data_IF_348658587087
#
_entry.id   IF_348658587087
#
_cell.length_a   1.000
_cell.length_b   1.000
_cell.length_c   1.000
_cell.angle_alpha   90.00
_cell.angle_beta   90.00
_cell.angle_gamma   90.00
#
_symmetry.space_group_name_H-M   'P 1'
#
loop_
_entity.id
_entity.type
_entity.pdbx_description
1 polymer ?
#
# COMPACT_ATOMS: atom_id res chain seq x y z
N UNK A 1 5.05 17.36 -5.92
CA UNK A 1 4.52 16.81 -6.71
C UNK A 1 5.14 16.96 -8.40
N UNK A 2 5.55 16.26 -8.69
CA UNK A 2 6.11 16.02 -10.39
C UNK A 2 4.65 16.08 -11.40
N UNK A 3 4.73 17.18 -11.68
CA UNK A 3 3.93 17.64 -13.27
C UNK A 3 3.78 16.32 -14.47
N UNK A 4 4.70 15.64 -14.63
CA UNK A 4 4.93 14.51 -15.24
C UNK A 4 4.45 12.79 -14.88
N UNK A 5 4.40 12.58 -13.69
CA UNK A 5 4.59 12.11 -12.74
C UNK A 5 2.92 12.25 -11.62
N UNK A 6 2.01 12.26 -12.08
CA UNK A 6 1.14 12.97 -10.84
C UNK A 6 0.74 11.71 -10.24
N UNK A 7 0.67 12.25 -8.80
CA UNK A 7 0.30 10.92 -7.72
C UNK A 7 -1.29 11.04 -7.32
N UNK A 8 -2.42 10.16 -7.24
CA UNK A 8 -3.19 10.51 -6.55
C UNK A 8 -3.47 9.88 -5.05
N UNK A 9 -3.25 10.02 -3.67
CA UNK A 9 -2.97 9.72 -2.54
C UNK A 9 -4.62 9.77 -2.58
N UNK A 10 -5.27 8.88 -2.11
CA UNK A 10 -6.59 7.96 -1.65
C UNK A 10 -6.66 7.82 -0.13
N UNK A 11 -6.54 8.60 1.06
CA UNK A 11 -6.57 8.05 2.31
C UNK A 11 -7.71 7.94 2.98
N UNK A 12 -7.84 7.09 3.85
CA UNK A 12 -9.12 6.40 4.86
C UNK A 12 -9.31 5.52 5.30
N UNK A 13 -10.62 4.79 6.45
CA UNK A 13 -10.00 3.37 6.56
C UNK A 13 -10.31 2.34 5.54
N UNK A 14 -10.02 1.46 5.85
CA UNK A 14 -9.98 0.02 4.75
C UNK A 14 -11.59 -0.16 5.30
N UNK A 15 -12.40 -0.50 4.41
CA UNK A 15 -13.83 -0.67 4.26
C UNK A 15 -14.79 0.99 4.82
N UNK A 16 -14.54 1.58 4.55
CA UNK A 16 -15.06 2.81 4.91
C UNK A 16 -15.30 3.16 3.74
N UNK A 17 -15.29 2.40 2.61
CA UNK A 17 -15.59 2.67 1.12
C UNK A 17 -15.01 2.83 0.22
N UNK A 18 -13.29 2.49 0.45
CA UNK A 18 -12.26 2.41 -0.08
C UNK A 18 -12.50 1.50 -1.76
N UNK A 19 -12.85 0.03 -1.09
CA UNK A 19 -13.23 -0.36 -2.75
C UNK A 19 -14.23 0.45 -3.92
N UNK A 20 -15.67 1.36 -3.30
CA UNK A 20 -16.20 1.77 -4.35
C UNK A 20 -15.32 3.25 -4.89
N UNK A 21 -14.38 3.65 -3.91
CA UNK A 21 -13.60 4.52 -4.29
C UNK A 21 -12.57 4.37 -5.77
N UNK A 22 -11.83 2.80 -5.71
CA UNK A 22 -11.23 2.64 -6.32
C UNK A 22 -11.67 2.22 -7.84
N UNK A 23 -13.22 1.62 -7.38
CA UNK A 23 -13.79 1.40 -8.66
C UNK A 23 -13.99 2.44 -9.44
N UNK A 24 -14.38 3.72 -8.86
CA UNK A 24 -14.90 4.65 -9.18
C UNK A 24 -13.65 5.29 -9.89
N UNK A 25 -12.36 5.29 -9.42
CA UNK A 25 -11.21 5.86 -10.24
C UNK A 25 -10.97 4.86 -11.82
N UNK A 26 -11.27 3.62 -11.23
CA UNK A 26 -10.70 2.96 -12.37
C UNK A 26 -11.61 2.90 -13.37
N UNK A 27 -12.90 3.24 -13.54
CA UNK A 27 -13.92 3.92 -14.41
C UNK A 27 -13.50 5.03 -14.45
N UNK A 28 -13.35 5.74 -14.66
CA UNK A 28 -12.99 6.90 -14.88
C UNK A 28 -11.83 6.93 -15.57
N UNK A 29 -10.27 6.30 -15.06
CA UNK A 29 -9.22 6.30 -15.88
C UNK A 29 -9.57 5.46 -17.21
N UNK A 30 -10.36 4.85 -17.44
CA UNK A 30 -10.76 3.49 -18.20
C UNK A 30 -11.48 4.71 -19.45
N UNK A 31 -12.66 5.29 -19.17
CA UNK A 31 -13.26 6.29 -19.76
C UNK A 31 -12.09 7.67 -19.94
N UNK A 32 -11.37 7.91 -19.81
CA UNK A 32 -10.22 9.01 -19.94
C UNK A 32 -9.12 8.13 -21.22
N UNK A 33 -9.27 6.51 -21.32
CA UNK A 33 -8.17 6.12 -21.57
C UNK A 33 -6.29 6.51 -21.33
N UNK A 34 -6.50 6.37 -19.80
CA UNK A 34 -5.50 6.73 -18.84
C UNK A 34 -5.26 5.42 -17.80
N UNK A 35 -3.53 5.17 -18.67
CA UNK A 35 -2.60 4.56 -17.80
C UNK A 35 -2.59 4.05 -15.96
N UNK A 36 -2.60 3.42 -15.13
CA UNK A 36 -2.15 4.36 -13.81
C UNK A 36 -1.68 3.15 -13.12
N UNK A 37 -0.61 3.29 -12.27
CA UNK A 37 -0.02 2.26 -12.01
C UNK A 37 -0.86 2.38 -10.23
N UNK A 38 -1.09 0.61 -9.96
CA UNK A 38 -1.85 0.81 -8.86
C UNK A 38 -1.52 0.41 -7.49
N UNK A 39 -1.40 1.07 -6.41
CA UNK A 39 -0.66 1.04 -5.53
C UNK A 39 -1.31 1.03 -3.79
N UNK A 40 -1.56 -0.35 -3.71
CA UNK A 40 -2.30 -0.54 -2.17
C UNK A 40 -1.54 0.16 -1.20
N UNK A 41 -1.96 0.74 -0.21
CA UNK A 41 -1.60 1.25 1.26
C UNK A 41 -0.43 0.11 2.21
N UNK A 42 -1.22 -1.04 2.28
CA UNK A 42 -0.96 -2.66 2.84
C UNK A 42 0.39 -2.70 2.51
N UNK A 43 0.99 -2.18 1.33
CA UNK A 43 2.49 -2.34 0.44
C UNK A 43 3.66 -2.00 1.20
N UNK A 44 2.95 -1.04 2.02
CA UNK A 44 4.04 0.10 2.97
C UNK A 44 4.00 -0.60 4.82
N UNK A 45 3.06 -1.61 4.89
CA UNK A 45 3.10 -2.07 6.58
C UNK A 45 4.55 -3.04 6.69
N UNK A 46 5.17 -2.61 7.92
CA UNK A 46 6.10 -3.02 8.40
C UNK A 46 6.60 -4.48 8.66
N UNK A 47 5.10 -4.40 8.83
CA UNK A 47 5.45 -6.45 9.42
C UNK A 47 4.22 -7.18 8.60
N UNK A 48 4.59 -8.62 8.31
CA UNK A 48 3.35 -9.40 8.09
C UNK A 48 2.32 -9.54 9.43
N UNK A 49 1.53 -10.27 9.11
CA UNK A 49 0.58 -10.31 10.43
C UNK A 49 1.12 -11.55 11.60
N UNK A 50 1.84 -12.41 10.86
CA UNK A 50 2.29 -13.11 12.40
C UNK A 50 3.44 -11.93 13.08
N UNK A 51 4.13 -11.76 12.50
CA UNK A 51 5.19 -10.32 12.52
C UNK A 51 4.65 -9.54 13.71
N UNK A 52 3.50 -9.06 13.39
CA UNK A 52 3.16 -7.46 13.98
C UNK A 52 2.33 -8.07 15.20
N UNK A 53 1.61 -9.44 14.98
CA UNK A 53 1.01 -10.24 16.29
C UNK A 53 2.43 -10.26 17.29
N UNK A 54 3.22 -10.84 17.18
CA UNK A 54 4.90 -10.52 18.31
C UNK A 54 5.07 -9.79 18.61
N UNK A 55 5.26 -8.26 17.63
CA UNK A 55 5.32 -7.03 18.12
C UNK A 55 4.66 -6.46 19.13
N UNK A 56 2.82 -6.62 18.63
CA UNK A 56 1.98 -6.25 19.87
C UNK A 56 2.37 -6.85 21.01
N UNK A 57 2.59 -8.03 21.34
CA UNK A 57 3.05 -9.27 22.66
C UNK A 57 3.86 -8.21 23.03
N UNK A 58 5.24 -8.45 22.13
CA UNK A 58 6.25 -7.38 23.19
C UNK A 58 6.20 -6.20 23.71
N UNK A 59 5.28 -5.60 22.46
CA UNK A 59 5.16 -3.93 23.82
C UNK A 59 4.66 -3.81 24.66
N UNK A 60 3.48 -4.72 24.42
CA UNK A 60 2.62 -5.11 25.59
C UNK A 60 3.43 -5.35 27.09
N UNK A 61 4.57 -6.23 26.82
CA UNK A 61 5.40 -6.76 27.62
C UNK A 61 6.28 -5.40 28.41
N UNK A 62 6.14 -4.53 27.95
CA UNK A 62 7.10 -3.58 28.04
C UNK A 62 6.14 -2.26 28.55
N UNK A 63 4.68 -2.68 28.56
CA UNK A 63 3.70 -1.33 29.11
C UNK A 63 3.59 -0.67 27.48
N UNK A 64 3.80 -0.54 26.39
CA UNK A 64 3.76 0.11 25.36
C UNK A 64 2.83 -0.74 24.29
N UNK A 65 1.70 0.23 23.67
CA UNK A 65 1.17 0.21 22.22
C UNK A 65 1.39 0.16 21.09
N UNK A 66 1.95 -0.74 20.52
CA UNK A 66 1.99 -0.55 18.66
C UNK A 66 0.11 -1.32 18.36
N UNK A 67 -0.33 0.02 17.47
CA UNK A 67 -1.00 0.16 16.70
C UNK A 67 -1.04 0.13 14.82
N UNK A 68 -1.70 -0.88 14.23
CA UNK A 68 -1.79 -0.45 12.91
C UNK A 68 -1.90 0.37 11.90
N UNK A 69 -2.27 1.72 12.91
CA UNK A 69 -1.80 3.45 12.35
C UNK A 69 -0.84 3.70 12.84
N UNK A 70 0.05 3.31 13.65
CA UNK A 70 1.04 3.53 13.90
C UNK A 70 1.93 3.63 13.11
N UNK A 71 3.14 4.79 13.58
CA UNK A 71 4.94 4.98 12.37
C UNK A 71 5.14 3.54 13.05
N UNK A 72 5.39 3.02 13.88
CA UNK A 72 5.56 2.00 14.23
C UNK A 72 5.56 0.31 13.22
N UNK A 73 4.21 0.25 12.86
CA UNK A 73 3.84 -1.00 12.12
C UNK A 73 3.90 -0.22 10.45
N UNK A 74 4.28 1.09 10.60
CA UNK A 74 4.36 1.25 8.83
C UNK A 74 5.47 1.75 8.44
N UNK A 75 5.67 1.51 7.06
CA UNK A 75 7.23 1.94 6.79
C UNK A 75 6.99 3.58 5.96
N UNK A 76 7.07 4.60 6.24
CA UNK A 76 6.77 5.71 5.79
C UNK A 76 7.93 6.25 5.24
N UNK A 77 9.08 5.69 5.59
CA UNK A 77 10.40 6.00 4.87
C UNK A 77 10.51 5.42 3.25
N UNK A 78 10.15 3.97 2.96
CA UNK A 78 9.84 3.57 2.25
C UNK A 78 8.62 3.77 0.90
N UNK A 79 7.55 4.59 1.58
CA UNK A 79 6.40 5.57 0.96
C UNK A 79 7.51 6.17 0.45
N UNK A 80 7.79 7.02 1.29
CA UNK A 80 8.35 8.58 0.91
C UNK A 80 9.64 8.27 -0.27
N UNK A 81 10.44 7.18 -0.06
CA UNK A 81 10.65 7.04 -1.36
C UNK A 81 10.58 6.59 -2.51
N UNK A 82 9.32 5.73 -2.62
CA UNK A 82 8.57 5.21 -4.24
C UNK A 82 7.64 6.70 -4.41
N UNK A 83 7.25 7.21 -3.30
CA UNK A 83 6.72 8.65 -4.59
C UNK A 83 7.70 9.36 -4.46
N UNK A 84 9.42 9.38 -4.30
CA UNK A 84 9.97 10.00 -4.74
C UNK A 84 10.24 9.79 -6.40
N UNK A 85 10.27 8.30 -6.49
CA UNK A 85 10.86 8.02 -7.45
C UNK A 85 9.91 7.76 -8.09
N UNK A 86 8.51 7.28 -8.22
CA UNK A 86 7.54 7.49 -8.92
C UNK A 86 7.64 8.94 -9.53
N UNK A 87 7.70 10.12 -8.71
CA UNK A 87 7.35 11.26 -9.13
C UNK A 87 8.46 11.72 -10.24
N UNK A 88 9.83 11.35 -10.10
CA UNK A 88 10.91 10.78 -10.87
C UNK A 88 11.09 10.31 -12.21
N UNK A 89 10.61 9.51 -12.18
CA UNK A 89 10.98 8.68 -13.15
C UNK A 89 9.73 7.69 -13.54
N UNK A 90 8.52 7.67 -13.16
CA UNK A 90 7.56 7.12 -13.33
C UNK A 90 7.14 5.91 -12.98
N UNK A 91 8.36 5.02 -11.97
CA UNK A 91 8.26 3.78 -11.95
C UNK A 91 9.05 3.79 -10.47
N UNK A 92 8.61 2.45 -9.81
CA UNK A 92 8.98 2.26 -8.13
C UNK A 92 8.77 1.15 -7.76
N UNK A 93 9.55 0.89 -6.73
CA UNK A 93 9.37 -0.57 -6.09
C UNK A 93 8.07 -1.00 -5.20
N UNK A 94 7.06 -2.00 -5.79
CA UNK A 94 5.86 -2.03 -4.77
C UNK A 94 6.23 -3.53 -4.06
N UNK A 95 5.42 -3.91 -3.31
CA UNK A 95 5.13 -4.94 -2.92
C UNK A 95 3.73 -5.30 -2.76
N UNK A 96 2.94 -6.46 -2.83
CA UNK A 96 1.35 -6.63 -2.27
C UNK A 96 1.50 -7.32 -0.62
N UNK A 97 0.67 -7.01 -0.21
CA UNK A 97 0.07 -7.44 0.83
C UNK A 97 -0.55 -8.20 0.97
N UNK A 98 -0.89 -9.66 1.30
CA UNK A 98 -2.11 -10.64 0.83
C UNK A 98 -2.87 -10.84 1.80
N UNK A 99 -4.06 -10.58 1.58
CA UNK A 99 -5.70 -10.13 2.26
C UNK A 99 -6.15 -11.68 2.45
N UNK A 100 -6.00 -12.17 0.94
CA UNK A 100 -6.73 -13.36 1.38
C UNK A 100 -5.97 -14.43 0.68
N UNK A 101 -6.95 -16.07 0.73
CA UNK A 101 -5.59 -16.87 0.57
C UNK A 101 -6.05 -17.30 -1.15
N UNK A 102 -6.78 -16.46 -1.54
CA UNK A 102 -7.11 -16.53 -3.42
C UNK A 102 -5.67 -16.04 -4.17
N UNK A 103 -5.51 -14.67 -2.99
CA UNK A 103 -4.26 -13.87 -3.27
C UNK A 103 -2.56 -14.53 -2.89
N UNK A 104 -2.63 -15.48 -2.14
CA UNK A 104 -1.98 -15.94 -1.67
C UNK A 104 -0.71 -17.36 -1.91
N UNK A 105 -2.11 -17.77 -2.42
CA UNK A 105 -1.90 -18.98 -3.36
C UNK A 105 -0.86 -19.07 -4.48
N UNK A 106 -1.09 -18.25 -6.08
CA UNK A 106 -0.33 -18.07 -6.36
C UNK A 106 1.13 -17.38 -6.15
N UNK A 107 1.20 -17.30 -4.93
CA UNK A 107 2.69 -16.79 -4.51
C UNK A 107 3.49 -18.22 -3.86
N UNK A 108 2.52 -18.93 -3.22
CA UNK A 108 2.80 -19.63 -2.34
C UNK A 108 3.08 -19.47 -0.83
N UNK A 109 2.10 -18.17 -0.78
CA UNK A 109 2.53 -17.96 0.95
C UNK A 109 1.10 -18.23 1.58
N UNK A 110 1.09 -17.44 2.70
CA UNK A 110 -0.40 -17.47 3.16
C UNK A 110 -0.34 -15.73 3.72
N UNK A 111 -1.88 -16.30 3.76
CA UNK A 111 -2.53 -14.24 4.16
C UNK A 111 -1.81 -14.02 5.39
N UNK A 112 -1.47 -12.76 4.84
CA UNK A 112 -1.41 -11.74 5.80
C UNK A 112 0.23 -11.78 5.51
N UNK A 113 1.11 -12.20 4.79
CA UNK A 113 2.87 -11.90 3.88
C UNK A 113 2.53 -10.61 2.71
N UNK A 114 3.80 -10.82 2.49
CA UNK A 114 3.81 -9.82 1.83
C UNK A 114 4.50 -10.52 0.26
N UNK A 115 4.28 -10.23 -0.82
CA UNK A 115 5.02 -10.70 -2.14
C UNK A 115 6.58 -10.29 -2.25
N UNK A 116 7.50 -10.98 -3.05
CA UNK A 116 8.50 -10.33 -3.54
C UNK A 116 8.17 -8.50 -4.10
N UNK A 117 9.20 -7.66 -3.68
CA UNK A 117 8.76 -6.50 -4.03
C UNK A 117 9.06 -6.61 -6.14
N UNK A 118 8.20 -5.97 -6.52
CA UNK A 118 8.45 -5.85 -8.16
C UNK A 118 8.15 -4.76 -8.44
N UNK A 119 9.04 -3.87 -9.60
CA UNK A 119 8.81 -2.60 -10.45
C UNK A 119 7.22 -2.78 -10.28
N UNK A 120 6.55 -1.25 -10.11
CA UNK A 120 5.14 -0.92 -11.37
C UNK A 120 5.68 -0.96 -12.07
N UNK A 121 4.32 -0.96 -13.10
CA UNK A 121 4.16 -0.74 -14.75
C UNK A 121 4.58 0.83 -14.41
N UNK A 122 5.23 1.24 -15.31
CA UNK A 122 5.71 2.57 -15.76
C UNK A 122 4.58 2.98 -16.70
N UNK A 123 3.70 4.19 -15.71
CA UNK A 123 2.32 4.16 -16.09
C UNK A 123 3.09 6.22 -16.17
N UNK A 124 1.96 7.18 -16.86
CA UNK A 124 1.83 8.31 -16.72
C UNK A 124 1.40 8.79 -14.97
N UNK A 125 0.43 7.81 -14.64
CA UNK A 125 -0.48 8.16 -12.88
C UNK A 125 -0.12 7.12 -12.08
N UNK A 126 0.29 7.54 -11.04
CA UNK A 126 0.24 6.43 -9.79
C UNK A 126 -1.10 6.81 -9.32
N UNK A 127 -2.23 5.90 -8.87
CA UNK A 127 -3.39 5.81 -8.19
C UNK A 127 -2.50 4.83 -6.85
N UNK A 128 -2.62 5.65 -6.01
CA UNK A 128 -2.42 4.99 -4.30
C UNK A 128 -3.74 5.49 -3.80
N UNK A 129 -3.76 4.08 -3.01
CA UNK A 129 -5.45 4.26 -1.63
C UNK A 129 -4.90 3.45 -1.18
N UNK A 130 -4.84 4.31 0.01
CA UNK A 130 -4.51 3.73 1.50
C UNK A 130 -5.86 3.86 2.51
N UNK A 131 -6.12 2.19 2.38
CA UNK A 131 -6.75 1.81 3.49
C UNK A 131 -5.79 2.03 5.26
N UNK A 132 -6.14 2.52 5.50
CA UNK A 132 -5.78 2.69 7.39
C UNK A 132 -4.42 3.62 6.99
N UNK A 133 -4.78 5.41 7.15
CA UNK A 133 -3.88 6.00 7.47
C UNK A 133 -4.43 7.34 8.02
N UNK A 134 -4.14 7.85 9.45
CA UNK A 134 -4.48 9.39 9.87
C UNK A 134 -3.29 9.76 9.75
N UNK A 135 -2.89 10.80 8.94
CA UNK A 135 -1.66 11.89 8.86
C UNK A 135 -1.76 13.19 9.87
#
# INVERSE_FOLDING_TARGET
MSAKHPIIAVTGSSGAGTTTTSETFRKMFNMMKVQAAWVEGDSFHRFTRPEMDVAIRKAKEQGKHISYFGPEANDFPALEEFFKEYGEKGEGKVRRYLHTFDEAVPYNQMPGTFTPCKNCQKTATCFSMRGFMVL
#
